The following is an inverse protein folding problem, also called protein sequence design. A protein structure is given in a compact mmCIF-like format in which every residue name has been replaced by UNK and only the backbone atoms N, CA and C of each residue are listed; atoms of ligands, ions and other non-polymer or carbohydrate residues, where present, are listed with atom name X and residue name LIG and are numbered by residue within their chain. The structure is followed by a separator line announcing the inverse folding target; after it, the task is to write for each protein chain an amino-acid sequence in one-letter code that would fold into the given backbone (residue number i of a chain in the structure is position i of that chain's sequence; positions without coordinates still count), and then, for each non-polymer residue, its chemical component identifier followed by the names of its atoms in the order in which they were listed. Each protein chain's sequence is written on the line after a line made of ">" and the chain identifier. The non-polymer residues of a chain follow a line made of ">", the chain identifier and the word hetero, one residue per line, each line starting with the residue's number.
data_IF_421244346832
#
_entry.id   IF_421244346832
#
_cell.length_a   1.000
_cell.length_b   1.000
_cell.length_c   1.000
_cell.angle_alpha   90.00
_cell.angle_beta   90.00
_cell.angle_gamma   90.00
#
_symmetry.space_group_name_H-M   'P 1'
#
loop_
_entity.id
_entity.type
_entity.pdbx_description
1 polymer ?
#
# COMPACT_ATOMS: atom_id res chain seq x y z
N UNK A 1 -14.75 22.88 3.65
CA UNK A 1 -15.11 21.20 3.92
C UNK A 1 -14.71 20.98 2.21
N UNK A 2 -13.77 20.89 1.94
CA UNK A 2 -12.91 21.11 0.83
C UNK A 2 -13.48 20.04 -0.08
N UNK A 3 -13.46 19.74 -1.19
CA UNK A 3 -13.75 18.93 -2.39
C UNK A 3 -12.06 17.97 -2.38
N UNK A 4 -11.14 18.69 -2.03
CA UNK A 4 -10.18 18.64 -2.13
C UNK A 4 -9.06 17.55 -1.44
N UNK A 5 -10.04 17.45 -0.14
CA UNK A 5 -9.59 16.96 1.17
C UNK A 5 -10.70 15.26 0.86
N UNK A 6 -11.65 15.65 0.77
CA UNK A 6 -12.38 14.41 0.34
C UNK A 6 -12.19 13.72 -0.69
N UNK A 7 -11.50 13.51 -1.76
CA UNK A 7 -10.61 13.41 -2.54
C UNK A 7 -9.60 12.40 -2.15
N UNK A 8 -8.67 13.00 -1.85
CA UNK A 8 -7.23 12.58 -1.13
C UNK A 8 -7.78 11.69 0.14
N UNK A 9 -9.17 11.57 0.63
CA UNK A 9 -9.16 10.76 1.25
C UNK A 9 -9.92 9.82 0.92
N UNK A 10 -10.45 9.62 -0.47
CA UNK A 10 -11.34 8.71 -0.75
C UNK A 10 -9.87 7.31 -1.89
N UNK A 11 -8.93 8.05 -2.68
CA UNK A 11 -7.67 7.35 -2.84
C UNK A 11 -7.19 6.30 -1.88
N UNK A 12 -6.89 7.15 -0.93
CA UNK A 12 -5.62 6.22 -0.13
C UNK A 12 -6.76 4.91 0.71
N UNK A 13 -7.87 5.06 0.46
CA UNK A 13 -8.06 3.28 1.29
C UNK A 13 -9.42 2.89 0.22
N UNK A 14 -9.42 2.67 -1.31
CA UNK A 14 -9.47 1.95 -2.53
C UNK A 14 -9.61 0.39 -1.66
N UNK A 15 -8.43 0.02 -1.74
CA UNK A 15 -8.21 -1.60 -1.61
C UNK A 15 -8.76 -2.56 -0.24
N UNK A 16 -9.00 -0.98 0.84
CA UNK A 16 -9.92 -1.79 1.88
C UNK A 16 -11.14 -1.63 2.16
N UNK A 17 -12.05 -0.62 1.54
CA UNK A 17 -12.78 -0.52 1.32
C UNK A 17 -13.45 -1.69 0.27
N UNK A 18 -12.75 -2.32 -0.50
CA UNK A 18 -13.04 -3.28 -1.56
C UNK A 18 -12.98 -4.75 -0.44
N UNK A 19 -12.03 -4.78 0.13
CA UNK A 19 -12.36 -6.27 1.25
C UNK A 19 -13.22 -6.35 2.01
N UNK A 20 -13.96 -5.26 2.74
CA UNK A 20 -14.86 -5.63 3.30
C UNK A 20 -16.05 -5.94 2.28
N UNK A 21 -16.11 -5.57 1.29
CA UNK A 21 -17.05 -7.04 0.38
C UNK A 21 -16.29 -8.25 -0.35
N UNK A 22 -15.06 -8.16 -0.31
CA UNK A 22 -14.39 -9.10 -0.85
C UNK A 22 -12.77 -9.42 -0.07
N UNK A 23 -13.48 -10.34 0.96
CA UNK A 23 -12.45 -10.51 1.71
C UNK A 23 -11.05 -11.48 1.22
N UNK A 24 -11.43 -12.26 0.14
CA UNK A 24 -10.18 -12.77 -0.25
C UNK A 24 -9.66 -12.08 -1.23
N UNK A 25 -9.70 -10.25 -1.83
CA UNK A 25 -9.22 -9.69 -2.43
C UNK A 25 -7.52 -9.87 -1.81
N UNK A 26 -6.53 -9.48 -2.79
CA UNK A 26 -5.30 -8.91 -2.35
C UNK A 26 -4.57 -7.57 -3.14
N UNK A 27 -4.05 -7.31 -2.11
CA UNK A 27 -2.89 -6.33 -2.78
C UNK A 27 -2.10 -6.24 -3.62
N UNK A 28 -1.68 -6.23 -5.41
CA UNK A 28 -1.09 -6.04 -5.94
C UNK A 28 -0.07 -4.96 -5.36
N UNK A 29 1.87 -5.22 -5.02
CA UNK A 29 2.66 -4.43 -5.43
C UNK A 29 2.89 -4.02 -3.72
N UNK A 30 2.37 -4.52 -2.30
CA UNK A 30 2.57 -4.48 -1.41
C UNK A 30 3.05 -5.56 -0.70
N UNK A 31 4.21 -5.04 -0.97
CA UNK A 31 5.05 -6.09 -0.36
C UNK A 31 6.56 -5.64 0.01
N UNK A 32 7.13 -5.86 0.81
CA UNK A 32 8.50 -5.36 1.49
C UNK A 32 9.49 -5.03 0.00
N UNK A 33 9.40 -6.17 -0.73
CA UNK A 33 10.59 -6.57 -1.47
C UNK A 33 10.52 -5.28 -2.50
N UNK A 34 9.08 -5.04 -3.33
CA UNK A 34 8.61 -4.34 -4.25
C UNK A 34 8.99 -2.78 -3.44
N UNK A 35 8.56 -2.57 -2.18
CA UNK A 35 9.27 -1.56 -1.71
C UNK A 35 10.50 -0.55 -1.27
N UNK A 36 11.62 -1.94 -0.99
CA UNK A 36 12.55 -1.90 -1.45
C UNK A 36 13.73 -1.58 -2.57
N UNK A 37 13.30 -2.46 -3.83
CA UNK A 37 12.95 -2.15 -5.19
C UNK A 37 12.77 -1.02 -5.50
N UNK A 38 12.10 0.09 -5.10
CA UNK A 38 12.08 1.62 -5.90
C UNK A 38 12.03 2.13 -4.78
N UNK A 39 13.35 2.29 -4.30
CA UNK A 39 13.59 3.52 -3.07
C UNK A 39 13.78 4.85 -4.10
N UNK A 40 13.90 4.77 -5.04
CA UNK A 40 14.31 6.13 -5.99
C UNK A 40 12.90 6.53 -6.62
N UNK A 41 11.35 5.55 -6.27
CA UNK A 41 10.41 6.34 -5.79
C UNK A 41 9.66 6.68 -4.34
N UNK A 42 10.42 6.70 -3.67
CA UNK A 42 10.01 6.69 -2.45
C UNK A 42 9.32 8.67 -2.06
N UNK A 43 8.08 8.83 -1.53
CA UNK A 43 7.56 10.28 -1.41
C UNK A 43 7.77 10.05 0.21
N UNK A 44 8.06 11.48 0.56
CA UNK A 44 7.63 11.54 1.93
C UNK A 44 6.40 11.95 1.72
N UNK A 45 5.27 11.60 3.02
CA UNK A 45 4.28 12.11 3.10
C UNK A 45 3.86 13.04 4.29
N UNK A 46 3.30 14.53 3.80
CA UNK A 46 3.31 15.21 4.71
C UNK A 46 2.13 15.29 6.13
N UNK A 47 1.39 14.44 5.51
CA UNK A 47 0.27 13.77 5.92
C UNK A 47 0.28 12.32 6.40
N UNK A 48 0.99 11.55 7.11
CA UNK A 48 0.56 10.08 6.41
C UNK A 48 -0.09 9.83 6.99
N UNK A 49 -1.04 8.96 6.05
CA UNK A 49 -2.29 7.67 6.59
C UNK A 49 -2.10 6.90 7.18
N UNK A 50 -1.62 7.43 8.60
CA UNK A 50 -1.65 6.58 10.14
C UNK A 50 -3.27 6.67 10.63
N UNK A 51 -4.26 6.49 9.77
CA UNK A 51 -5.49 5.66 9.63
C UNK A 51 -5.29 4.54 10.26
N UNK A 52 -5.46 4.83 11.61
CA UNK A 52 -5.21 3.28 12.37
C UNK A 52 -6.17 2.25 11.47
N UNK A 53 -5.75 1.22 10.49
CA UNK A 53 -6.31 0.22 9.49
C UNK A 53 -6.63 -0.50 10.71
N UNK A 54 -7.42 -0.66 11.49
CA UNK A 54 -8.07 -0.90 13.38
C UNK A 54 -9.21 -2.49 12.81
N UNK A 55 -8.89 -2.73 11.29
CA UNK A 55 -9.62 -3.69 10.48
C UNK A 55 -8.85 -3.97 9.69
N UNK A 56 -7.03 -4.21 10.15
CA UNK A 56 -6.19 -5.05 9.79
C UNK A 56 -6.65 -7.02 9.89
N UNK A 57 -7.84 -7.28 10.13
CA UNK A 57 -8.05 -8.49 9.90
C UNK A 57 -8.04 -9.33 8.52
N UNK A 58 -7.56 -8.56 7.59
CA UNK A 58 -7.94 -9.20 6.45
C UNK A 58 -6.22 -8.63 5.41
N UNK A 59 -5.72 -8.35 6.16
CA UNK A 59 -4.30 -8.55 5.39
C UNK A 59 -3.15 -9.69 5.63
N UNK A 60 -2.85 -10.59 4.33
CA UNK A 60 -1.79 -11.21 4.39
C UNK A 60 -0.49 -11.15 5.42
N UNK A 61 0.22 -11.72 5.84
CA UNK A 61 1.33 -11.58 6.71
C UNK A 61 2.65 -10.30 6.33
N UNK A 62 2.69 -10.19 4.57
CA UNK A 62 3.49 -9.90 4.16
C UNK A 62 2.86 -8.61 3.84
N UNK A 63 1.64 -8.35 4.16
CA UNK A 63 0.80 -7.09 3.76
C UNK A 63 1.20 -6.40 5.16
N UNK A 64 1.02 -7.25 6.30
CA UNK A 64 0.49 -6.68 7.49
C UNK A 64 2.40 -6.54 7.78
N UNK A 65 3.32 -6.82 8.07
CA UNK A 65 4.64 -6.84 8.13
C UNK A 65 5.10 -5.69 7.62
N UNK A 66 4.71 -5.36 5.93
CA UNK A 66 4.67 -3.69 5.27
C UNK A 66 4.56 -2.67 5.76
N UNK A 67 3.42 -2.96 6.66
CA UNK A 67 2.57 -1.85 6.96
C UNK A 67 3.50 -1.26 8.17
N UNK A 68 3.68 -2.55 8.90
CA UNK A 68 3.96 -2.31 10.59
C UNK A 68 5.33 -1.40 9.91
N UNK A 69 5.81 -1.81 9.34
CA UNK A 69 7.09 -1.14 9.39
C UNK A 69 7.24 0.65 8.99
N UNK A 70 6.32 0.83 7.70
CA UNK A 70 6.02 1.99 7.36
C UNK A 70 5.43 2.63 8.26
N UNK A 71 4.41 2.24 9.14
CA UNK A 71 3.56 3.18 10.63
C UNK A 71 4.59 3.30 11.32
N UNK A 72 5.69 2.57 11.57
CA UNK A 72 6.58 2.26 12.49
C UNK A 72 7.77 3.49 12.72
N UNK A 73 8.05 3.77 10.96
CA UNK A 73 8.75 4.64 10.21
C UNK A 73 10.26 4.03 10.68
N UNK A 74 9.95 2.31 10.27
CA UNK A 74 11.56 1.78 10.52
C UNK A 74 12.21 1.79 9.23
N UNK A 75 11.61 2.25 8.15
CA UNK A 75 12.73 2.49 6.55
C UNK A 75 12.77 3.73 6.34
N UNK A 76 12.52 4.65 7.27
CA UNK A 76 12.79 6.31 7.30
C UNK A 76 11.07 6.84 7.34
N UNK A 77 10.86 7.78 7.50
CA UNK A 77 10.23 8.75 8.23
C UNK A 77 8.94 9.25 7.14
N UNK A 78 8.05 8.75 7.24
CA UNK A 78 6.51 8.65 6.43
C UNK A 78 6.75 8.33 4.95
N UNK A 79 7.10 7.15 4.79
CA UNK A 79 7.83 7.10 3.85
C UNK A 79 6.39 6.67 3.07
N UNK A 80 6.60 6.72 1.51
CA UNK A 80 5.38 6.08 0.92
C UNK A 80 5.59 5.99 -0.50
N UNK A 81 5.57 5.08 -1.06
CA UNK A 81 5.50 4.36 -2.16
C UNK A 81 4.57 4.85 -3.45
N UNK A 82 4.73 5.47 -4.15
CA UNK A 82 3.92 5.96 -5.41
C UNK A 82 3.99 4.77 -6.59
N UNK A 83 2.89 3.74 -6.14
CA UNK A 83 2.51 2.42 -6.46
C UNK A 83 2.90 2.54 -7.98
N UNK A 84 2.04 4.14 -8.83
CA UNK A 84 2.23 4.39 -10.11
C UNK A 84 3.20 4.60 -10.88
N UNK A 85 4.53 4.32 -10.19
CA UNK A 85 6.08 5.12 -10.99
C UNK A 85 6.63 3.80 -10.49
N UNK A 86 6.24 2.63 -10.23
CA UNK A 86 6.90 1.39 -10.51
C UNK A 86 6.86 0.77 -11.71
N UNK A 87 8.36 0.37 -11.93
CA UNK A 87 8.12 -0.03 -13.60
C UNK A 87 7.24 -1.20 -14.31
N UNK A 88 7.00 -0.75 -14.88
CA UNK A 88 5.39 -2.47 -15.30
C UNK A 88 6.11 -3.38 -16.08
N UNK A 89 7.30 -3.71 -16.25
CA UNK A 89 8.23 -5.19 -16.40
C UNK A 89 8.34 -5.89 -15.08
N UNK A 90 8.58 -4.78 -13.66
CA UNK A 90 8.15 -5.66 -12.40
C UNK A 90 6.65 -5.70 -11.75
N UNK A 91 5.92 -4.91 -12.03
CA UNK A 91 4.56 -4.97 -12.01
C UNK A 91 3.90 -6.21 -12.89
N UNK A 92 3.93 -7.04 -14.28
CA UNK A 92 3.79 -7.80 -14.78
C UNK A 92 3.84 -8.83 -14.06
N UNK A 93 5.69 -8.97 -13.68
CA UNK A 93 6.04 -10.09 -12.76
C UNK A 93 5.25 -10.16 -11.78
N UNK A 94 5.19 -9.28 -11.16
CA UNK A 94 4.16 -9.74 -9.74
C UNK A 94 2.98 -9.85 -10.03
N UNK A 95 1.66 -9.56 -10.83
CA UNK A 95 0.78 -9.61 -11.29
C UNK A 95 0.63 -11.25 -11.91
N UNK A 96 1.45 -11.97 -12.29
CA UNK A 96 1.84 -13.03 -12.89
C UNK A 96 2.19 -14.46 -11.60
N UNK A 97 2.53 -13.93 -10.91
CA UNK A 97 3.32 -14.36 -9.33
C UNK A 97 1.76 -14.35 -8.67
N UNK A 98 1.16 -13.79 -8.85
CA UNK A 98 -0.16 -13.22 -7.65
C UNK A 98 -1.17 -14.01 -7.78
N UNK A 99 -1.65 -14.05 -9.46
CA UNK A 99 -2.60 -15.09 -10.22
C UNK A 99 -1.98 -16.46 -10.17
N UNK A 100 -1.34 -16.58 -10.66
CA UNK A 100 -0.66 -18.08 -10.28
C UNK A 100 -0.99 -19.09 -8.53
N UNK A 101 -1.87 -18.62 -7.39
CA UNK A 101 -2.38 -18.12 -6.52
C UNK A 101 -3.23 -18.66 -5.75
#
# INVERSE_FOLDING_TARGET
>A
MDHETVDALRERHAAWRLRAWLPHSRSLLMDRETLLAHRDRWVREDRPARSRLTRLTRLSDAERDLYDDLVTDRLGEHIRLEQERVDWAWARQRLAVTLAR
#
